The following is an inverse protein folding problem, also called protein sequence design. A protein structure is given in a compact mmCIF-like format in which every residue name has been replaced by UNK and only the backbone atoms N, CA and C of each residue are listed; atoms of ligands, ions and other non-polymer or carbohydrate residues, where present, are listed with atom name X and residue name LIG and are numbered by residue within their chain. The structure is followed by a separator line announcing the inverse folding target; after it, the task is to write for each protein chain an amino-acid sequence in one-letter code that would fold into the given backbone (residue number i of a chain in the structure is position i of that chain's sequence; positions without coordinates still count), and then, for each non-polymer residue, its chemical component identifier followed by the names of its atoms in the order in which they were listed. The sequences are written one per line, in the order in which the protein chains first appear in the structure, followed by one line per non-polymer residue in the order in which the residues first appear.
data_IF_469453465208
#
_entry.id   IF_469453465208
#
_cell.length_a   1.000
_cell.length_b   1.000
_cell.length_c   1.000
_cell.angle_alpha   90.00
_cell.angle_beta   90.00
_cell.angle_gamma   90.00
#
_symmetry.space_group_name_H-M   'P 1'
#
loop_
_entity.id
_entity.type
_entity.pdbx_description
1 polymer ?
#
# COMPACT_ATOMS: atom_id res chain seq x y z
N UNK A 1 -9.36 -0.54 8.45
CA UNK A 1 -10.94 -0.20 7.62
C UNK A 1 -11.11 -1.43 7.35
N UNK A 2 -10.78 -1.63 6.19
CA UNK A 2 -10.33 -3.21 5.25
C UNK A 2 -10.33 -4.49 6.38
N UNK A 3 -9.39 -4.63 6.99
CA UNK A 3 -9.11 -5.50 7.77
C UNK A 3 -10.99 -5.72 8.66
N UNK A 4 -11.35 -4.99 8.75
CA UNK A 4 -12.73 -5.56 9.34
C UNK A 4 -13.88 -6.01 8.34
N UNK A 5 -13.52 -5.18 7.06
CA UNK A 5 -14.58 -5.72 5.92
C UNK A 5 -14.53 -7.13 5.57
N UNK A 6 -13.23 -7.35 5.08
CA UNK A 6 -12.48 -8.23 4.61
C UNK A 6 -11.99 -9.59 5.44
N UNK A 7 -12.38 -9.39 7.09
CA UNK A 7 -12.00 -10.47 7.98
C UNK A 7 -12.43 -11.48 7.87
N UNK A 8 -14.08 -11.96 7.29
CA UNK A 8 -14.23 -13.16 6.85
C UNK A 8 -13.41 -14.07 6.00
N UNK A 9 -12.64 -13.28 4.61
CA UNK A 9 -11.88 -14.26 3.71
C UNK A 9 -10.57 -13.98 4.29
N UNK A 10 -10.17 -13.46 5.35
CA UNK A 10 -8.76 -14.29 5.55
C UNK A 10 -9.20 -14.78 7.13
N UNK A 11 -9.75 -15.41 8.05
CA UNK A 11 -9.96 -16.23 9.02
C UNK A 11 -11.30 -16.77 9.10
N UNK A 12 -11.14 -17.00 7.79
CA UNK A 12 -12.14 -18.41 7.37
C UNK A 12 -13.55 -18.51 8.26
N UNK A 13 -14.84 -18.04 8.58
CA UNK A 13 -15.73 -18.36 9.02
C UNK A 13 -15.93 -17.68 10.27
N UNK A 14 -15.38 -16.17 10.36
CA UNK A 14 -16.20 -15.09 11.20
C UNK A 14 -17.45 -14.45 10.10
N UNK A 15 -18.48 -14.52 11.02
CA UNK A 15 -19.58 -13.84 10.52
C UNK A 15 -19.12 -11.93 11.29
N UNK A 16 -19.36 -11.36 10.51
CA UNK A 16 -19.05 -9.33 10.89
C UNK A 16 -20.55 -8.81 10.99
N UNK A 17 -21.72 -9.66 9.95
CA UNK A 17 -22.80 -8.53 10.29
C UNK A 17 -22.74 -8.16 11.77
N UNK A 18 -23.02 -6.90 11.84
CA UNK A 18 -23.20 -6.79 13.22
C UNK A 18 -21.92 -6.26 14.14
N UNK A 19 -21.04 -5.85 13.37
CA UNK A 19 -20.05 -4.90 13.70
C UNK A 19 -20.22 -3.69 13.46
N UNK A 20 -19.81 -2.57 14.05
CA UNK A 20 -20.22 -1.25 13.76
C UNK A 20 -19.13 -0.60 13.03
N UNK A 21 -18.33 -0.96 12.31
CA UNK A 21 -17.93 -1.29 10.74
C UNK A 21 -18.61 -1.56 9.90
N UNK A 22 -18.83 -2.64 10.09
CA UNK A 22 -19.52 -2.89 8.68
C UNK A 22 -20.81 -2.38 8.41
N UNK A 23 -21.44 -2.52 9.51
CA UNK A 23 -22.79 -1.63 9.96
C UNK A 23 -22.80 -0.21 9.23
N UNK A 24 -22.01 0.37 9.82
CA UNK A 24 -21.57 1.91 8.84
C UNK A 24 -21.24 1.78 7.94
N UNK A 25 -20.27 0.67 7.41
CA UNK A 25 -19.98 0.73 5.66
C UNK A 25 -21.45 0.61 4.92
N UNK A 26 -21.91 -0.43 5.22
CA UNK A 26 -23.43 -0.70 4.67
C UNK A 26 -24.37 0.65 4.64
N UNK A 27 -24.51 1.26 5.64
CA UNK A 27 -24.84 2.40 5.44
C UNK A 27 -24.60 3.36 5.24
N UNK A 28 -23.71 3.76 4.77
CA UNK A 28 -22.76 4.92 3.64
C UNK A 28 -22.50 4.62 2.61
N UNK A 29 -22.07 3.21 1.94
CA UNK A 29 -21.75 3.24 0.66
C UNK A 29 -22.71 2.18 0.07
N UNK A 30 -23.69 1.41 0.64
CA UNK A 30 -24.73 0.19 0.28
C UNK A 30 -23.81 -0.94 0.52
N UNK A 31 -24.52 -2.15 0.36
CA UNK A 31 -24.10 -3.70 0.45
C UNK A 31 -23.08 -4.12 -0.69
N UNK A 32 -23.02 -3.60 -2.07
CA UNK A 32 -22.32 -4.11 -2.88
C UNK A 32 -20.60 -3.38 -3.48
N UNK A 33 -20.44 -2.07 -2.81
CA UNK A 33 -19.92 -1.16 -2.19
C UNK A 33 -18.46 -1.62 -2.03
N UNK A 34 -17.42 -2.81 -2.52
CA UNK A 34 -16.01 -2.96 -2.06
C UNK A 34 -15.04 -2.03 -1.70
N UNK A 35 -14.10 -2.86 -0.88
CA UNK A 35 -13.02 -1.72 -0.45
C UNK A 35 -12.18 -1.27 -2.09
N UNK A 36 -12.39 -1.78 -2.76
CA UNK A 36 -11.38 -1.73 -4.26
C UNK A 36 -12.17 -0.36 -4.48
N UNK A 37 -13.72 0.29 -4.62
CA UNK A 37 -14.33 1.20 -4.83
C UNK A 37 -14.09 2.22 -4.26
N UNK A 38 -13.05 2.54 -3.42
CA UNK A 38 -12.40 3.62 -2.66
C UNK A 38 -11.49 3.65 -3.43
N UNK A 39 -10.40 3.17 -4.41
CA UNK A 39 -9.39 3.52 -5.36
C UNK A 39 -9.45 5.29 -6.23
N UNK A 40 -10.73 4.75 -6.95
CA UNK A 40 -11.16 6.21 -7.74
C UNK A 40 -11.52 7.58 -7.09
N UNK A 41 -11.80 7.03 -5.94
CA UNK A 41 -12.04 7.97 -4.64
C UNK A 41 -11.03 8.81 -4.12
N UNK A 42 -9.78 8.02 -4.05
CA UNK A 42 -8.51 8.99 -3.39
C UNK A 42 -7.47 9.72 -4.39
N UNK A 43 -7.91 11.15 -4.10
CA UNK A 43 -7.46 12.20 -5.15
C UNK A 43 -6.43 12.49 -4.95
N UNK A 44 -5.87 12.23 -3.47
CA UNK A 44 -4.81 13.30 -2.72
C UNK A 44 -4.52 14.66 -2.80
N UNK A 45 -5.46 15.04 -2.82
CA UNK A 45 -5.75 16.65 -3.29
C UNK A 45 -5.23 17.53 -2.62
N UNK A 46 -4.90 17.10 -1.04
CA UNK A 46 -4.27 18.11 0.10
C UNK A 46 -3.16 18.14 -0.19
N UNK A 47 -2.36 16.67 -0.65
CA UNK A 47 -1.13 16.49 -0.82
C UNK A 47 -0.14 17.12 -1.58
N UNK A 48 0.91 17.72 -0.92
CA UNK A 48 1.74 18.64 -1.37
C UNK A 48 3.03 18.15 -0.72
N UNK A 49 3.95 17.29 -1.30
CA UNK A 49 5.20 16.91 -0.81
C UNK A 49 6.18 17.85 -0.61
N UNK A 50 6.76 18.81 -0.98
CA UNK A 50 7.27 20.26 -0.60
C UNK A 50 6.73 20.70 0.84
N UNK A 51 5.53 20.97 0.89
CA UNK A 51 5.12 21.14 2.07
C UNK A 51 5.25 20.51 3.14
N UNK A 52 5.06 19.20 3.00
CA UNK A 52 5.41 18.17 4.16
C UNK A 52 7.21 17.73 4.47
N UNK A 53 7.78 18.22 3.38
CA UNK A 53 9.30 18.28 3.62
C UNK A 53 9.77 19.30 4.45
N UNK A 54 9.15 20.22 4.43
CA UNK A 54 9.85 21.64 5.18
C UNK A 54 8.62 21.47 6.72
N UNK A 55 7.64 20.98 7.17
CA UNK A 55 7.18 20.76 8.16
C UNK A 55 8.30 19.86 9.02
N UNK A 56 8.24 18.54 8.14
CA UNK A 56 9.23 17.69 8.88
C UNK A 56 10.34 17.91 9.29
N UNK A 57 11.06 18.97 8.37
CA UNK A 57 12.62 19.51 8.93
C UNK A 57 12.61 20.56 9.41
N UNK A 58 11.35 21.30 9.92
CA UNK A 58 11.00 22.49 11.07
C UNK A 58 11.28 21.64 12.27
N UNK A 59 10.14 20.25 11.98
CA UNK A 59 9.86 19.83 13.46
C UNK A 59 11.59 18.92 13.53
N UNK A 60 11.93 18.96 13.34
CA UNK A 60 13.31 18.30 13.45
C UNK A 60 13.96 16.66 12.81
N UNK A 61 12.86 15.97 11.96
CA UNK A 61 13.07 15.15 11.74
C UNK A 61 14.44 14.81 11.25
N UNK A 62 15.23 13.59 10.77
CA UNK A 62 16.46 13.05 10.16
C UNK A 62 16.21 12.35 9.24
N UNK A 63 14.87 11.49 9.03
CA UNK A 63 14.58 10.25 8.08
C UNK A 63 12.62 10.80 7.90
N UNK A 64 12.34 10.19 6.79
CA UNK A 64 10.69 9.76 7.09
C UNK A 64 10.23 9.00 6.04
N UNK A 65 9.40 7.64 6.78
CA UNK A 65 8.79 6.92 6.18
C UNK A 65 7.86 7.00 5.56
N UNK A 66 7.33 7.12 4.40
CA UNK A 66 6.42 6.94 3.48
C UNK A 66 5.39 5.65 3.74
N UNK A 67 4.01 5.83 3.94
CA UNK A 67 3.53 4.46 3.82
C UNK A 67 3.41 4.11 2.22
N UNK A 68 4.19 3.40 1.26
CA UNK A 68 4.26 3.62 -0.61
C UNK A 68 3.51 2.16 -0.68
N UNK A 69 3.28 0.99 0.16
CA UNK A 69 1.84 0.38 -0.27
C UNK A 69 1.93 -0.23 1.37
N UNK A 70 0.34 -0.29 1.32
CA UNK A 70 -0.25 -1.25 2.56
C UNK A 70 -0.18 -2.58 2.43
N UNK A 71 -1.15 -3.31 3.30
CA UNK A 71 -1.68 -4.78 3.06
C UNK A 71 -2.45 -4.64 1.91
N UNK A 72 -4.05 -4.04 1.87
CA UNK A 72 -4.18 -4.30 0.76
C UNK A 72 -3.69 -3.88 -0.83
N UNK A 73 -2.55 -3.80 -0.54
CA UNK A 73 -1.65 -3.98 -2.29
C UNK A 73 -1.69 -2.65 -3.13
N UNK A 74 -2.33 -1.65 -2.82
CA UNK A 74 -2.85 -0.62 -3.61
C UNK A 74 -1.09 0.12 -3.31
N UNK A 75 -0.65 0.09 -4.50
CA UNK A 75 0.90 1.20 -4.48
C UNK A 75 0.71 3.04 -4.88
N UNK A 76 1.14 3.45 -4.42
CA UNK A 76 1.42 4.89 -4.31
C UNK A 76 2.16 5.97 -5.23
N UNK A 77 2.88 4.76 -6.19
CA UNK A 77 3.74 4.90 -6.74
C UNK A 77 3.24 3.86 -8.56
N UNK A 78 3.60 4.27 -9.69
CA UNK A 78 3.15 3.70 -10.80
C UNK A 78 3.72 2.46 -10.93
N UNK A 79 3.60 1.37 -10.23
CA UNK A 79 3.85 -0.09 -9.77
C UNK A 79 2.64 -1.34 -10.59
N UNK A 80 3.46 -1.64 -12.27
CA UNK A 80 2.69 -2.55 -13.53
C UNK A 80 2.47 -3.42 -12.36
N UNK A 81 3.52 -4.56 -11.39
CA UNK A 81 3.11 -5.58 -10.73
C UNK A 81 2.07 -5.60 -10.13
N UNK A 82 1.67 -4.12 -9.34
CA UNK A 82 0.47 -4.27 -8.47
C UNK A 82 -0.80 -4.26 -9.39
N UNK A 83 -0.64 -3.51 -10.40
CA UNK A 83 -2.13 -3.74 -11.35
C UNK A 83 -2.25 -5.18 -12.42
N UNK A 84 -0.90 -5.40 -12.61
CA UNK A 84 -0.79 -7.00 -13.22
C UNK A 84 -1.58 -7.91 -12.05
N UNK A 85 -0.60 -8.26 -10.87
CA UNK A 85 -1.15 -9.22 -10.22
C UNK A 85 -2.70 -8.75 -9.37
N UNK A 86 -3.18 -7.97 -9.44
CA UNK A 86 -4.61 -7.65 -9.06
C UNK A 86 -5.71 -7.67 -9.99
N UNK A 87 -5.28 -8.27 -11.57
CA UNK A 87 -5.97 -7.61 -12.51
C UNK A 87 -7.12 -6.85 -12.74
N UNK A 88 -6.83 -5.62 -12.37
CA UNK A 88 -6.97 -4.29 -12.81
C UNK A 88 -6.02 -3.07 -11.81
N UNK A 89 -6.35 -1.84 -12.09
CA UNK A 89 -5.56 -0.97 -11.97
C UNK A 89 -5.41 -0.82 -10.46
N UNK A 90 -4.27 -0.87 -9.88
CA UNK A 90 -4.13 -0.92 -8.24
C UNK A 90 -3.15 -0.04 -8.14
N UNK A 91 -2.71 1.08 -8.40
CA UNK A 91 -1.55 2.14 -8.24
C UNK A 91 -2.46 3.27 -8.43
N UNK A 92 -1.69 4.46 -8.06
CA UNK A 92 -1.94 5.99 -7.87
C UNK A 92 -2.00 6.32 -8.95
N UNK A 93 -0.88 5.86 -9.86
CA UNK A 93 -0.63 6.66 -11.09
C UNK A 93 -1.87 6.54 -12.34
N UNK A 94 -2.57 5.34 -11.97
CA UNK A 94 -3.07 4.36 -13.24
C UNK A 94 -5.23 4.61 -13.08
N UNK A 95 -5.15 5.12 -11.46
CA UNK A 95 -6.64 5.21 -10.80
C UNK A 95 -6.33 6.23 -9.35
N UNK A 96 -7.29 7.08 -9.75
CA UNK A 96 -7.81 8.22 -7.71
C UNK A 96 -7.05 9.17 -8.30
N UNK A 97 -5.81 9.08 -7.83
CA UNK A 97 -5.07 10.38 -7.83
C UNK A 97 -4.18 10.71 -9.33
N UNK A 98 -3.76 9.49 -9.76
CA UNK A 98 -3.23 10.14 -10.92
C UNK A 98 -1.95 10.69 -11.07
N UNK A 99 -1.41 10.24 -10.12
CA UNK A 99 0.20 10.73 -9.27
C UNK A 99 0.33 9.38 -9.17
N UNK A 100 2.30 10.13 -9.26
CA UNK A 100 3.11 9.16 -8.37
C UNK A 100 3.62 10.58 -7.28
N UNK A 101 2.91 9.80 -6.32
CA UNK A 101 2.95 10.42 -5.04
C UNK A 101 4.23 9.61 -4.08
N UNK A 102 4.76 8.27 -4.45
CA UNK A 102 6.56 8.64 -4.03
C UNK A 102 7.42 8.95 -4.82
N UNK A 103 7.23 9.04 -6.05
CA UNK A 103 7.89 10.32 -6.77
C UNK A 103 8.14 11.68 -6.17
N UNK A 104 7.46 12.35 -5.91
CA UNK A 104 6.92 13.40 -5.49
C UNK A 104 7.31 13.48 -4.21
N UNK A 105 7.39 12.87 -3.34
CA UNK A 105 7.53 12.80 -1.87
C UNK A 105 9.25 12.39 -1.97
N UNK A 106 9.70 11.35 -2.83
CA UNK A 106 11.52 11.61 -2.67
C UNK A 106 12.01 12.56 -3.53
N UNK A 107 11.37 13.50 -4.46
CA UNK A 107 12.07 14.20 -5.05
C UNK A 107 11.88 15.46 -4.46
N UNK A 108 10.67 15.91 -3.19
CA UNK A 108 11.04 16.45 -2.24
C UNK A 108 12.25 16.66 -1.02
N UNK A 109 12.00 15.48 -0.50
CA UNK A 109 13.28 15.27 0.39
C UNK A 109 14.48 15.29 -0.15
N UNK A 110 15.14 15.05 -1.11
CA UNK A 110 15.90 14.76 -1.88
C UNK A 110 16.45 16.57 -1.82
N UNK A 111 15.79 17.58 -1.97
CA UNK A 111 15.89 18.52 -1.82
C UNK A 111 16.39 19.12 -0.43
N UNK A 112 16.49 18.73 0.86
CA UNK A 112 16.56 18.70 1.88
C UNK A 112 17.97 17.92 2.61
N UNK A 113 18.08 18.11 4.25
CA UNK A 113 18.59 16.85 4.29
C UNK A 113 18.26 15.66 4.55
N UNK A 114 16.73 15.45 4.83
CA UNK A 114 16.13 14.66 5.06
C UNK A 114 16.22 12.98 4.43
N UNK A 115 16.26 11.95 5.24
CA UNK A 115 16.79 10.37 4.62
C UNK A 115 15.37 10.19 3.98
N UNK A 116 15.40 9.68 2.97
CA UNK A 116 13.97 8.83 2.28
C UNK A 116 13.78 7.28 2.43
N UNK A 117 13.15 7.61 3.55
CA UNK A 117 12.33 5.90 3.82
C UNK A 117 11.08 5.70 3.03
N UNK A 118 11.10 4.27 2.65
CA UNK A 118 9.57 3.67 2.29
C UNK A 118 8.73 2.52 3.13
N UNK A 119 8.09 2.39 3.95
CA UNK A 119 7.29 1.52 3.91
C UNK A 119 7.36 0.47 3.34
N UNK A 120 7.22 -0.72 3.13
CA UNK A 120 6.44 -2.12 2.03
C UNK A 120 6.26 -2.81 2.83
N UNK A 121 4.81 -3.05 2.45
CA UNK A 121 4.21 -4.42 3.55
C UNK A 121 4.11 -5.56 2.68
N UNK A 122 4.74 -6.42 3.45
CA UNK A 122 5.04 -7.96 3.04
C UNK A 122 3.70 -8.97 2.99
N UNK A 123 2.92 -8.46 3.17
CA UNK A 123 1.37 -8.86 3.14
C UNK A 123 0.18 -7.99 2.24
N UNK A 124 -0.19 -9.18 1.38
CA UNK A 124 -1.06 -8.10 0.48
C UNK A 124 -2.84 -9.29 0.27
N UNK A 125 -3.43 -8.72 1.38
CA UNK A 125 -4.72 -9.07 1.80
C UNK A 125 -5.73 -9.50 0.87
N UNK A 126 -5.52 -8.80 -0.52
CA UNK A 126 -6.66 -9.08 -1.18
C UNK A 126 -5.68 -9.83 -2.71
N UNK A 127 -4.34 -10.33 -2.83
CA UNK A 127 -3.80 -10.43 -3.87
C UNK A 127 -4.18 -11.74 -3.98
N UNK A 128 -4.22 -12.24 -5.23
CA UNK A 128 -5.03 -13.73 -5.51
C UNK A 128 -4.02 -14.54 -5.63
N UNK A 129 -2.43 -14.23 -5.44
CA UNK A 129 -1.28 -14.89 -5.40
C UNK A 129 -0.80 -15.05 -3.59
N UNK A 130 -1.48 -14.24 -2.94
CA UNK A 130 -1.13 -14.50 -1.66
C UNK A 130 -1.95 -15.41 -0.74
N UNK A 131 -2.19 -16.85 -0.81
CA UNK A 131 -2.23 -17.54 -0.12
C UNK A 131 -1.27 -18.85 -0.22
N UNK A 132 -1.45 -20.22 0.93
CA UNK A 132 -0.39 -21.02 1.02
C UNK A 132 -0.23 -21.62 -0.24
N UNK A 133 -0.70 -22.13 -1.24
CA UNK A 133 -0.74 -22.92 -2.38
C UNK A 133 0.06 -22.02 -3.26
N UNK A 134 0.17 -20.81 -3.45
CA UNK A 134 0.88 -19.97 -4.44
C UNK A 134 1.88 -19.11 -3.82
N UNK A 135 1.85 -19.06 -2.54
CA UNK A 135 3.20 -18.10 -1.83
C UNK A 135 4.36 -17.88 -2.96
N UNK A 136 5.15 -18.75 -3.25
CA UNK A 136 6.21 -19.10 -4.09
C UNK A 136 5.96 -18.14 -5.09
N UNK A 137 5.08 -18.18 -5.68
CA UNK A 137 4.40 -17.40 -7.21
C UNK A 137 4.04 -15.64 -6.79
N UNK A 138 3.70 -15.34 -6.01
CA UNK A 138 3.79 -14.36 -5.42
C UNK A 138 4.69 -13.73 -5.28
N UNK A 139 5.99 -14.36 -4.64
CA UNK A 139 7.04 -13.72 -4.49
C UNK A 139 7.93 -14.00 -5.26
N UNK A 140 8.19 -14.24 -6.40
CA UNK A 140 8.62 -14.27 -7.61
C UNK A 140 7.96 -13.32 -8.48
N UNK A 141 6.51 -13.53 -8.83
CA UNK A 141 6.00 -12.63 -9.55
C UNK A 141 5.37 -11.41 -9.51
N UNK A 142 5.30 -11.17 -8.20
CA UNK A 142 4.81 -10.19 -7.76
C UNK A 142 5.17 -9.03 -6.50
N UNK A 143 5.49 -9.87 -5.69
CA UNK A 143 6.94 -9.27 -4.36
C UNK A 143 8.25 -8.89 -4.57
N UNK A 144 8.75 -9.22 -5.22
CA UNK A 144 10.31 -9.08 -5.47
C UNK A 144 10.57 -8.28 -6.58
N UNK A 145 10.07 -8.52 -7.94
CA UNK A 145 9.75 -7.35 -8.72
C UNK A 145 9.49 -6.49 -8.24
N UNK A 146 8.02 -6.03 -7.78
CA UNK A 146 7.62 -4.61 -6.91
C UNK A 146 8.61 -4.04 -6.48
N UNK A 147 9.13 -4.99 -5.45
CA UNK A 147 10.12 -4.14 -4.43
C UNK A 147 11.22 -3.84 -5.29
N UNK A 148 12.29 -4.26 -5.73
CA UNK A 148 13.00 -4.16 -6.68
C UNK A 148 12.54 -2.80 -7.70
N UNK A 149 11.40 -2.53 -8.23
CA UNK A 149 11.04 -1.53 -9.14
C UNK A 149 10.61 -0.19 -7.97
N UNK A 150 10.30 -0.54 -6.57
CA UNK A 150 10.12 0.55 -6.20
C UNK A 150 12.13 1.15 -5.45
N UNK A 151 12.83 0.15 -5.19
CA UNK A 151 14.28 0.26 -4.99
C UNK A 151 14.48 1.28 -5.73
N UNK A 152 14.80 0.65 -7.37
CA UNK A 152 15.69 0.91 -8.26
C UNK A 152 15.16 2.69 -8.69
N UNK A 153 14.09 2.80 -8.68
CA UNK A 153 13.36 3.72 -9.08
C UNK A 153 13.35 4.93 -8.18
N UNK A 154 13.63 4.71 -7.04
CA UNK A 154 13.16 5.97 -5.83
C UNK A 154 14.71 5.90 -5.03
N UNK A 155 15.01 4.76 -5.16
CA UNK A 155 16.47 4.11 -4.07
C UNK A 155 16.84 4.83 -2.66
N UNK A 156 15.76 4.46 -1.80
CA UNK A 156 15.36 5.13 -0.82
C UNK A 156 16.84 4.89 -0.21
N UNK A 157 16.91 5.26 1.00
CA UNK A 157 17.82 5.47 2.78
C UNK A 157 17.47 4.10 2.90
N UNK A 158 16.27 3.82 3.00
CA UNK A 158 15.83 3.28 4.07
C UNK A 158 14.52 2.35 3.39
N UNK A 159 14.36 1.07 3.89
CA UNK A 159 13.06 0.38 3.87
C UNK A 159 12.60 -0.39 4.90
N UNK A 160 11.37 0.15 5.39
CA UNK A 160 10.75 -0.85 6.51
C UNK A 160 9.96 -1.85 6.32
N UNK A 161 9.87 -2.78 6.27
CA UNK A 161 9.23 -4.27 5.96
C UNK A 161 8.39 -4.41 6.73
N UNK A 162 6.90 -4.60 6.95
CA UNK A 162 5.98 -4.74 7.69
C UNK A 162 4.84 -5.97 7.68
N UNK A 163 4.65 -6.85 8.67
CA UNK A 163 4.01 -7.98 8.53
C UNK A 163 4.68 -9.00 8.36
N UNK A 164 5.98 -9.32 8.50
CA UNK A 164 6.59 -10.91 9.29
C UNK A 164 5.42 -11.93 8.75
N UNK A 165 5.20 -12.41 7.82
CA UNK A 165 4.41 -13.67 8.06
C UNK A 165 5.28 -15.21 8.62
N UNK A 166 4.55 -15.38 8.93
CA UNK A 166 4.80 -16.74 10.25
C UNK A 166 4.04 -17.93 8.93
N UNK A 167 3.62 -17.83 7.29
CA UNK A 167 3.78 -18.56 6.44
C UNK A 167 5.14 -18.98 5.38
N UNK A 168 6.20 -18.28 5.68
CA UNK A 168 7.23 -18.38 5.14
C UNK A 168 8.19 -18.11 5.63
N UNK A 169 9.07 -19.12 6.45
CA UNK A 169 10.53 -18.88 6.67
C UNK A 169 11.72 -18.27 5.84
N UNK A 170 11.27 -18.43 4.35
CA UNK A 170 12.16 -18.65 3.71
C UNK A 170 12.30 -17.17 3.33
N UNK A 171 12.18 -16.06 3.54
CA UNK A 171 12.37 -14.57 3.13
C UNK A 171 13.29 -13.91 4.13
N UNK A 172 13.29 -14.47 5.47
CA UNK A 172 14.92 -14.07 6.10
C UNK A 172 15.90 -14.95 6.02
#
# INVERSE_FOLDING_TARGET
YKYWLDRKTLLGNGDFTGTEVYDYHKKMYGEDFTYADFAPMFKAMSYDANEWADLFKRAGAKYIVLTTKHHEGFALWPSKEASKSYGRPWNSMEIGAHRDLVGEYVNALRKTDLKVGCYFSLREWDNPLYNRETMDLFYERHFFPQLKDLVNNYKPDLIWADGPDSMNDKIW
#
